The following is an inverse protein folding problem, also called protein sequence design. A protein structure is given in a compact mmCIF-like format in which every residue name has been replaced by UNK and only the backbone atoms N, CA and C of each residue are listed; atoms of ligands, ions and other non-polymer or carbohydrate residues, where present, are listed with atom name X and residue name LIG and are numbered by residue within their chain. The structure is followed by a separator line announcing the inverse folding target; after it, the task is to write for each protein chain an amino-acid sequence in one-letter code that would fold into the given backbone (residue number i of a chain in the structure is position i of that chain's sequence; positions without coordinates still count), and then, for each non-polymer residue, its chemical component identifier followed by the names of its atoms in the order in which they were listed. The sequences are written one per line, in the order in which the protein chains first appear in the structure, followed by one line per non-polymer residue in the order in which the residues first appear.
data_IF_988143203391
#
_entry.id   IF_988143203391
#
_cell.length_a   1.000
_cell.length_b   1.000
_cell.length_c   1.000
_cell.angle_alpha   90.00
_cell.angle_beta   90.00
_cell.angle_gamma   90.00
#
_symmetry.space_group_name_H-M   'P 1'
#
loop_
_entity.id
_entity.type
_entity.pdbx_description
1 polymer ?
#
# COMPACT_ATOMS: atom_id res chain seq x y z
N UNK A 1 -16.68 23.31 -35.61
CA UNK A 1 -17.55 22.59 -34.51
C UNK A 1 -16.89 21.80 -33.91
N UNK A 2 -16.24 22.03 -33.28
CA UNK A 2 -15.62 21.87 -31.36
C UNK A 2 -16.46 22.06 -30.84
N UNK A 3 -16.59 20.98 -29.49
CA UNK A 3 -17.40 20.88 -28.36
C UNK A 3 -18.50 20.34 -28.20
N UNK A 4 -18.11 19.01 -28.49
CA UNK A 4 -19.53 18.11 -27.79
C UNK A 4 -18.25 16.69 -27.04
N UNK A 5 -16.88 16.64 -27.54
CA UNK A 5 -16.24 15.35 -26.86
C UNK A 5 -15.76 15.78 -25.80
N UNK A 6 -15.18 17.57 -25.64
CA UNK A 6 -14.60 17.44 -24.52
C UNK A 6 -15.00 17.74 -23.22
N UNK A 7 -16.41 17.92 -23.49
CA UNK A 7 -17.31 18.12 -22.49
C UNK A 7 -18.03 16.83 -21.61
N UNK A 8 -18.08 15.93 -22.59
CA UNK A 8 -17.96 14.37 -21.97
C UNK A 8 -16.74 14.10 -21.05
N UNK A 9 -15.58 14.85 -21.17
CA UNK A 9 -14.58 13.88 -20.14
C UNK A 9 -14.33 14.80 -19.14
N UNK A 10 -14.93 16.22 -19.13
CA UNK A 10 -15.16 17.19 -18.19
C UNK A 10 -15.87 16.70 -17.23
N UNK A 11 -16.89 16.58 -17.35
CA UNK A 11 -18.53 16.23 -16.56
C UNK A 11 -18.12 14.68 -15.91
N UNK A 12 -17.61 13.76 -16.21
CA UNK A 12 -17.50 12.60 -15.70
C UNK A 12 -16.46 13.09 -14.14
N UNK A 13 -15.27 14.27 -14.57
CA UNK A 13 -14.69 14.17 -13.52
C UNK A 13 -15.29 15.25 -12.13
N UNK A 14 -16.70 15.33 -12.49
CA UNK A 14 -17.52 16.72 -11.24
C UNK A 14 -18.61 15.87 -10.48
N UNK A 15 -18.88 14.60 -11.14
CA UNK A 15 -19.72 13.71 -11.24
C UNK A 15 -19.54 13.11 -9.79
N UNK A 16 -17.97 12.69 -8.84
CA UNK A 16 -17.75 11.46 -8.24
C UNK A 16 -17.16 12.21 -6.62
N UNK A 17 -19.09 12.86 -6.35
CA UNK A 17 -18.64 13.06 -4.67
C UNK A 17 -18.20 12.09 -3.75
N UNK A 18 -17.13 12.77 -3.15
CA UNK A 18 -15.86 11.91 -2.22
C UNK A 18 -15.75 10.36 -2.74
N UNK A 19 -14.92 10.33 -3.68
CA UNK A 19 -13.93 9.10 -3.92
C UNK A 19 -13.48 9.11 -2.30
N UNK A 20 -13.45 8.16 -1.85
CA UNK A 20 -12.60 7.69 -0.72
C UNK A 20 -11.42 7.06 -1.44
N UNK A 21 -10.14 7.60 -1.61
CA UNK A 21 -9.12 7.19 -1.68
C UNK A 21 -8.65 5.87 -1.88
N UNK A 22 -8.62 4.67 -2.21
CA UNK A 22 -8.72 3.36 -1.68
C UNK A 22 -7.17 3.05 -0.83
N UNK A 23 -6.76 3.96 -0.95
CA UNK A 23 -4.92 4.02 -0.39
C UNK A 23 -5.51 4.61 1.13
N UNK A 24 -6.60 5.41 1.11
CA UNK A 24 -6.65 6.33 2.55
C UNK A 24 -7.34 5.03 3.50
N UNK A 25 -8.30 4.13 2.44
CA UNK A 25 -9.08 3.38 3.63
C UNK A 25 -7.64 2.77 4.38
N UNK A 26 -6.51 2.66 4.32
CA UNK A 26 -5.58 2.11 5.06
C UNK A 26 -5.48 2.35 6.51
N UNK A 27 -5.65 3.75 6.92
CA UNK A 27 -5.84 4.62 7.98
C UNK A 27 -6.87 4.20 9.07
N UNK A 28 -8.11 3.18 8.46
CA UNK A 28 -8.88 3.24 8.89
C UNK A 28 -9.29 1.40 9.25
N UNK A 29 -8.67 1.15 8.61
CA UNK A 29 -9.04 -0.30 8.21
C UNK A 29 -8.86 -1.16 9.09
N UNK A 30 -9.53 -2.83 9.91
CA UNK A 30 -9.44 -3.30 10.64
C UNK A 30 -9.44 -4.51 10.48
N UNK A 31 -8.04 -5.19 10.29
CA UNK A 31 -8.05 -6.74 10.04
C UNK A 31 -8.55 -7.00 11.33
N UNK A 32 -8.79 -8.60 10.68
CA UNK A 32 -9.36 -9.71 11.53
C UNK A 32 -7.75 -9.90 12.75
N UNK A 33 -8.33 -10.42 14.10
CA UNK A 33 -7.58 -10.40 15.27
C UNK A 33 -6.25 -11.18 14.90
N UNK A 34 -4.70 -10.61 15.12
CA UNK A 34 -3.53 -11.16 14.76
C UNK A 34 -3.26 -12.41 15.50
N UNK A 35 -2.60 -13.43 14.40
CA UNK A 35 -2.76 -14.55 14.80
C UNK A 35 -1.30 -14.85 15.83
N UNK A 36 -1.59 -14.57 17.40
CA UNK A 36 -0.52 -14.66 18.07
C UNK A 36 -0.20 -16.27 18.38
N UNK A 37 1.21 -16.33 18.29
CA UNK A 37 1.92 -17.77 18.66
C UNK A 37 2.37 -17.67 19.88
N UNK A 38 3.94 -18.53 20.30
CA UNK A 38 4.38 -18.56 21.79
C UNK A 38 5.32 -17.38 21.39
N UNK A 39 5.89 -17.39 20.25
CA UNK A 39 6.85 -16.35 20.07
C UNK A 39 6.27 -15.13 19.46
N UNK A 40 5.48 -14.88 18.26
CA UNK A 40 5.36 -13.63 17.67
C UNK A 40 4.05 -13.57 18.42
N UNK A 41 3.51 -12.28 19.03
CA UNK A 41 2.12 -11.84 19.60
C UNK A 41 1.32 -10.73 18.47
N UNK A 42 2.31 -10.19 17.99
CA UNK A 42 1.93 -8.61 16.82
C UNK A 42 2.89 -8.50 15.97
N UNK A 43 2.18 -7.64 14.84
CA UNK A 43 2.87 -7.22 14.14
C UNK A 43 4.28 -6.42 14.50
N UNK A 44 5.21 -6.21 13.41
CA UNK A 44 6.81 -5.58 14.12
C UNK A 44 6.42 -3.81 14.15
N UNK A 45 4.96 -3.43 13.29
CA UNK A 45 4.99 -2.33 13.87
C UNK A 45 4.17 -1.78 15.00
N UNK A 46 3.45 -2.87 15.22
CA UNK A 46 2.60 -3.05 16.78
C UNK A 46 3.63 -2.98 17.76
N UNK A 47 4.93 -3.99 17.47
CA UNK A 47 5.93 -4.33 18.24
C UNK A 47 6.63 -2.75 18.91
N UNK A 48 7.13 -2.28 17.34
CA UNK A 48 7.87 -1.01 17.63
C UNK A 48 7.36 0.67 18.35
N UNK A 49 6.40 0.30 17.72
CA UNK A 49 5.19 1.44 18.73
C UNK A 49 5.26 1.03 20.33
N UNK A 50 4.94 -0.09 20.68
CA UNK A 50 4.97 -0.45 22.31
C UNK A 50 6.13 -0.62 23.01
N UNK A 51 7.69 -1.01 22.22
CA UNK A 51 8.57 -0.42 22.49
C UNK A 51 9.26 0.63 22.38
N UNK A 52 8.70 1.95 22.05
CA UNK A 52 9.13 3.28 21.37
C UNK A 52 9.98 3.14 20.45
N UNK A 53 10.32 2.31 19.85
CA UNK A 53 10.95 2.02 18.04
C UNK A 53 10.34 2.93 17.21
N UNK A 54 11.27 3.85 16.36
CA UNK A 54 10.73 4.48 15.24
C UNK A 54 9.88 3.76 14.05
N UNK A 55 9.02 4.38 13.66
CA UNK A 55 7.63 3.68 12.49
C UNK A 55 7.20 4.77 11.71
N UNK A 56 7.25 4.79 10.30
CA UNK A 56 6.39 5.35 9.59
C UNK A 56 5.24 6.98 10.12
N UNK A 57 5.24 7.88 9.83
CA UNK A 57 4.47 8.55 10.10
C UNK A 57 2.90 8.40 10.35
N UNK A 58 2.63 7.52 9.08
CA UNK A 58 1.29 7.52 9.18
C UNK A 58 0.89 5.70 8.76
N UNK A 59 -0.43 5.55 8.92
CA UNK A 59 -0.41 4.04 8.36
C UNK A 59 -0.22 3.93 6.72
N UNK A 60 -0.69 4.71 6.16
CA UNK A 60 -0.37 4.96 4.45
C UNK A 60 1.17 5.13 4.05
N UNK A 61 1.78 5.88 4.79
CA UNK A 61 3.33 5.40 5.00
C UNK A 61 4.00 4.04 5.39
N UNK A 62 3.56 3.68 6.38
CA UNK A 62 3.73 2.34 6.32
C UNK A 62 3.35 1.20 5.38
N UNK A 63 2.21 1.57 4.54
CA UNK A 63 1.71 1.00 3.67
C UNK A 63 2.69 0.82 2.60
N UNK A 64 2.93 2.20 2.17
CA UNK A 64 3.56 2.62 1.28
C UNK A 64 5.26 1.83 1.38
N UNK A 65 5.82 1.82 2.44
CA UNK A 65 7.13 1.51 3.43
C UNK A 65 6.89 -0.16 2.64
N UNK A 66 5.76 -0.89 3.07
CA UNK A 66 5.76 -2.64 2.96
C UNK A 66 5.24 -2.65 1.58
N UNK A 67 4.78 -2.17 0.89
CA UNK A 67 4.57 -1.92 -0.68
C UNK A 67 5.96 -1.94 -1.54
N UNK A 68 6.85 -0.96 -1.50
CA UNK A 68 8.05 -0.82 -2.12
C UNK A 68 9.00 -1.85 -1.37
N UNK A 69 9.05 -2.04 -0.09
CA UNK A 69 9.75 -3.11 0.43
C UNK A 69 9.90 -4.44 -0.88
N UNK A 70 8.44 -5.17 -1.29
CA UNK A 70 8.26 -6.42 -2.21
C UNK A 70 8.93 -5.94 -3.67
N UNK A 71 9.44 -4.71 -4.15
CA UNK A 71 9.88 -4.36 -5.32
C UNK A 71 11.55 -4.98 -4.99
N UNK A 72 12.03 -5.08 -4.03
CA UNK A 72 14.01 -5.18 -3.42
C UNK A 72 13.71 -6.53 -3.20
N UNK A 73 12.38 -7.20 -2.31
CA UNK A 73 12.93 -8.38 -1.59
C UNK A 73 12.15 -9.61 -2.50
N UNK A 74 11.03 -9.72 -3.21
CA UNK A 74 10.36 -10.41 -4.17
C UNK A 74 10.44 -10.07 -5.75
N UNK A 75 10.62 -8.84 -5.75
CA UNK A 75 10.51 -8.90 -7.57
C UNK A 75 12.33 -8.51 -7.65
N UNK A 76 13.02 -8.05 -6.75
CA UNK A 76 14.47 -8.52 -6.86
C UNK A 76 15.06 -7.47 -7.86
N UNK A 77 14.45 -6.45 -7.93
CA UNK A 77 14.97 -5.73 -9.49
C UNK A 77 15.44 -4.51 -8.68
N UNK A 78 16.03 -3.96 -7.02
CA UNK A 78 17.22 -2.89 -6.59
C UNK A 78 16.89 -1.79 -7.90
N UNK A 79 15.36 -1.40 -8.09
CA UNK A 79 15.18 -0.16 -8.95
C UNK A 79 15.31 1.16 -8.16
N UNK A 80 15.84 2.09 -8.19
CA UNK A 80 15.57 3.31 -7.60
C UNK A 80 13.88 4.04 -7.49
N UNK A 81 13.02 5.11 -7.42
CA UNK A 81 12.15 5.39 -7.57
C UNK A 81 11.65 6.13 -8.24
N UNK A 82 12.47 7.14 -9.34
CA UNK A 82 12.23 7.44 -10.71
C UNK A 82 12.04 6.11 -11.88
N UNK A 83 12.51 4.75 -11.18
CA UNK A 83 12.53 3.75 -12.46
C UNK A 83 11.33 2.88 -12.30
N UNK A 84 10.19 3.46 -11.06
CA UNK A 84 9.36 3.14 -10.77
C UNK A 84 8.34 2.65 -11.53
N UNK A 85 7.27 1.99 -12.24
CA UNK A 85 6.53 1.84 -13.34
C UNK A 85 4.60 1.45 -12.56
N UNK A 86 3.64 1.99 -12.54
CA UNK A 86 2.69 1.05 -12.29
C UNK A 86 2.28 -0.71 -12.22
N UNK A 87 3.22 -1.06 -13.34
CA UNK A 87 2.88 -2.33 -13.33
C UNK A 87 4.16 -3.42 -11.97
N UNK A 88 4.90 -2.54 -11.66
CA UNK A 88 6.30 -2.96 -11.14
C UNK A 88 5.42 -2.87 -9.64
N UNK A 89 4.77 -2.01 -9.07
CA UNK A 89 3.55 -1.30 -8.46
C UNK A 89 2.22 -2.69 -8.22
N UNK A 90 1.92 -3.22 -9.15
CA UNK A 90 0.97 -4.07 -9.49
C UNK A 90 1.51 -5.35 -8.73
N UNK A 91 2.71 -5.83 -9.11
CA UNK A 91 2.99 -7.11 -8.75
C UNK A 91 3.58 -6.92 -7.59
N UNK A 92 4.19 -5.87 -6.65
CA UNK A 92 4.27 -5.55 -5.83
C UNK A 92 3.20 -5.84 -4.52
N UNK A 93 2.11 -5.68 -5.11
CA UNK A 93 0.43 -5.45 -4.29
C UNK A 93 0.26 -6.84 -4.78
N UNK A 94 0.37 -7.59 -5.83
CA UNK A 94 -0.03 -8.84 -5.85
C UNK A 94 0.74 -10.01 -4.74
N UNK A 95 1.80 -10.01 -4.93
CA UNK A 95 2.58 -10.20 -3.49
C UNK A 95 2.02 -10.87 -2.31
N UNK A 96 1.26 -9.86 -2.18
CA UNK A 96 0.11 -10.04 -0.89
C UNK A 96 -1.31 -11.09 -0.80
N UNK A 97 -1.63 -11.47 -2.67
CA UNK A 97 -2.50 -12.24 -2.50
C UNK A 97 -2.07 -13.30 -2.79
N UNK A 98 -1.16 -13.73 -3.17
CA UNK A 98 -0.02 -15.05 -3.68
C UNK A 98 0.49 -15.46 -1.97
N UNK A 99 1.22 -14.80 -1.27
CA UNK A 99 2.41 -15.13 -0.51
C UNK A 99 1.24 -15.36 1.08
N UNK A 100 1.90 -16.55 1.89
CA UNK A 100 1.57 -16.08 3.12
C UNK A 100 1.97 -14.67 4.09
N UNK A 101 1.01 -14.06 4.70
CA UNK A 101 1.89 -13.26 5.63
C UNK A 101 2.90 -13.41 6.32
N UNK A 102 2.99 -14.92 6.77
CA UNK A 102 4.06 -15.06 7.84
C UNK A 102 5.31 -15.13 7.00
N UNK A 103 5.60 -15.01 5.91
CA UNK A 103 6.17 -15.06 4.96
C UNK A 103 6.92 -13.83 3.83
N UNK A 104 5.95 -13.06 4.32
CA UNK A 104 6.17 -11.53 3.95
C UNK A 104 7.00 -10.88 5.11
N UNK A 105 8.01 -10.37 4.73
CA UNK A 105 8.89 -9.02 6.17
C UNK A 105 7.93 -8.06 5.76
N UNK A 106 8.21 -7.02 6.65
CA UNK A 106 7.50 -5.67 6.50
C UNK A 106 7.20 -5.37 8.06
N UNK A 107 6.28 -4.16 8.29
CA UNK A 107 5.76 -3.64 9.08
C UNK A 107 4.18 -4.24 9.41
N UNK A 108 3.65 -4.74 8.85
CA UNK A 108 2.51 -4.76 8.94
C UNK A 108 1.73 -6.12 7.97
N UNK A 109 2.77 -7.07 7.50
CA UNK A 109 2.17 -7.85 6.34
C UNK A 109 0.74 -8.73 6.67
N UNK A 110 0.56 -9.17 7.72
CA UNK A 110 -0.92 -9.41 8.10
C UNK A 110 -2.19 -8.46 8.07
N UNK A 111 -2.10 -7.33 8.37
CA UNK A 111 -2.99 -6.17 8.57
C UNK A 111 -2.98 -5.64 6.91
N UNK A 112 -1.83 -5.86 6.08
CA UNK A 112 -1.79 -5.25 4.72
C UNK A 112 -1.92 -6.35 3.73
N UNK A 113 -2.07 -7.79 3.76
CA UNK A 113 -2.56 -8.86 3.48
C UNK A 113 -3.91 -8.34 3.12
N UNK A 114 -4.39 -8.54 4.24
CA UNK A 114 -6.18 -8.64 4.57
C UNK A 114 -6.70 -7.37 3.91
N UNK A 115 -5.91 -6.42 4.24
CA UNK A 115 -6.57 -5.24 3.13
C UNK A 115 -6.72 -5.29 1.99
N UNK A 116 -5.37 -6.09 1.36
CA UNK A 116 -5.59 -6.20 0.26
C UNK A 116 -6.62 -7.27 -0.94
N UNK A 117 -6.50 -8.45 0.05
CA UNK A 117 -7.49 -9.36 -0.20
C UNK A 117 -8.94 -8.77 -0.08
N UNK A 118 -9.44 -7.83 0.81
CA UNK A 118 -10.83 -7.52 0.97
C UNK A 118 -11.06 -6.59 -0.30
N UNK A 119 -10.26 -6.24 -0.86
CA UNK A 119 -10.23 -5.02 -2.54
C UNK A 119 -11.19 -6.31 -3.22
N UNK A 120 -11.73 -5.72 -4.07
CA UNK A 120 -11.92 -6.05 -6.12
C UNK A 120 -10.80 -6.14 -6.58
N UNK A 121 -11.15 -6.47 -7.96
CA UNK A 121 -9.93 -6.50 -8.74
C UNK A 121 -9.76 -4.95 -8.98
N UNK A 122 -10.71 -4.20 -9.62
CA UNK A 122 -10.65 -2.94 -9.83
C UNK A 122 -10.64 -2.12 -8.78
N UNK A 123 -11.04 -2.25 -7.72
CA UNK A 123 -10.22 -1.78 -6.34
C UNK A 123 -8.98 -1.91 -6.22
N UNK A 124 -8.50 -2.93 -6.65
CA UNK A 124 -6.91 -3.09 -6.51
C UNK A 124 -6.22 -2.45 -7.60
N UNK A 125 -6.49 -2.48 -8.95
CA UNK A 125 -5.98 -1.60 -9.63
C UNK A 125 -6.12 0.08 -9.53
N UNK A 126 -7.12 0.56 -8.96
CA UNK A 126 -7.23 1.93 -8.58
C UNK A 126 -6.20 2.18 -7.53
N UNK A 127 -6.19 1.01 -6.20
CA UNK A 127 -5.24 1.19 -4.52
C UNK A 127 -3.28 0.84 -5.58
N UNK A 128 -3.47 0.43 -6.90
CA UNK A 128 -1.97 0.20 -7.54
C UNK A 128 -1.77 1.63 -7.94
N UNK A 129 -2.13 2.44 -8.85
CA UNK A 129 -2.20 3.57 -9.54
C UNK A 129 -2.14 4.45 -8.33
N UNK A 130 -2.76 4.73 -7.06
CA UNK A 130 -2.17 5.54 -5.85
C UNK A 130 -1.08 5.34 -5.43
N UNK A 131 -1.04 4.23 -4.98
CA UNK A 131 0.04 3.79 -4.45
C UNK A 131 1.59 4.30 -5.66
N UNK A 132 1.69 4.07 -6.33
CA UNK A 132 2.41 4.72 -7.48
C UNK A 132 2.57 5.99 -7.23
N UNK A 133 1.54 6.63 -8.00
CA UNK A 133 1.51 8.34 -7.66
C UNK A 133 1.92 8.43 -6.06
N UNK A 134 1.72 8.08 -5.51
CA UNK A 134 2.00 8.22 -3.98
C UNK A 134 3.44 8.48 -3.29
N UNK A 135 4.34 7.23 -4.27
CA UNK A 135 5.63 6.80 -4.41
C UNK A 135 6.23 7.85 -5.14
N UNK A 136 5.71 8.56 -6.21
CA UNK A 136 6.26 9.11 -7.25
C UNK A 136 6.31 11.12 -6.63
N UNK A 137 4.77 11.60 -6.24
CA UNK A 137 4.79 12.55 -5.38
C UNK A 137 5.65 12.52 -3.66
N UNK A 138 5.34 11.78 -3.40
CA UNK A 138 6.01 12.09 -1.48
C UNK A 138 7.69 11.32 -1.30
N UNK A 139 7.93 10.06 -2.55
CA UNK A 139 9.21 9.28 -1.73
C UNK A 139 8.44 7.93 -0.87
N UNK A 140 9.31 7.01 -0.57
CA UNK A 140 8.98 6.44 0.45
C UNK A 140 9.95 6.71 1.85
N UNK A 141 9.17 6.89 2.70
CA UNK A 141 9.22 7.85 3.94
C UNK A 141 8.89 6.86 5.27
N UNK A 142 10.01 5.64 4.74
CA UNK A 142 10.84 4.66 6.03
C UNK A 142 11.91 5.02 7.05
N UNK A 143 11.82 4.86 8.10
CA UNK A 143 12.45 4.95 9.49
C UNK A 143 13.36 4.21 9.48
N UNK A 144 14.86 4.54 9.66
CA UNK A 144 15.57 3.45 9.76
C UNK A 144 15.93 3.66 11.51
N UNK A 145 16.31 2.09 11.96
CA UNK A 145 16.46 2.19 13.29
C UNK A 145 18.35 3.06 13.18
N UNK A 146 18.39 3.99 14.28
CA UNK A 146 19.92 4.17 13.95
C UNK A 146 20.34 3.85 15.05
#
# INVERSE_FOLDING_TARGET
MTSKSILFVLCVLLLTGVSAQELQKIETFKAPKYPKSKYIKMETYDYRVESGRPVPSTLTDTFICDVWQRTYIELELGIPVDEVTPEIIQDAVHVYLEKESSKIAGYRPWTHGHFIKSLTDEQRETLTLEVYNYIIENGVRDVKEE
#
